data_IF_852328301501
#
_entry.id   IF_852328301501
#
_cell.length_a   1.000
_cell.length_b   1.000
_cell.length_c   1.000
_cell.angle_alpha   90.00
_cell.angle_beta   90.00
_cell.angle_gamma   90.00
#
_symmetry.space_group_name_H-M   'P 1'
#
loop_
_entity.id
_entity.type
_entity.pdbx_description
1 polymer ?
#
# COMPACT_ATOMS: atom_id res chain seq x y z
N UNK A 1 -23.07 -5.86 -51.94
CA UNK A 1 -23.74 -6.02 -50.64
C UNK A 1 -23.09 -7.21 -49.46
N UNK A 2 -22.12 -7.91 -50.14
CA UNK A 2 -21.27 -8.76 -48.76
C UNK A 2 -20.00 -7.65 -48.32
N UNK A 3 -19.51 -7.06 -49.38
CA UNK A 3 -18.18 -6.05 -49.25
C UNK A 3 -18.62 -4.94 -48.19
N UNK A 4 -20.21 -4.74 -48.54
CA UNK A 4 -20.24 -3.22 -48.20
C UNK A 4 -20.96 -3.74 -46.16
N UNK A 5 -21.44 -4.78 -46.23
CA UNK A 5 -21.45 -4.89 -44.69
C UNK A 5 -20.40 -5.21 -43.73
N UNK A 6 -19.24 -5.78 -44.97
CA UNK A 6 -17.92 -6.13 -43.84
C UNK A 6 -16.94 -4.79 -43.63
N UNK A 7 -17.23 -3.48 -44.58
CA UNK A 7 -16.42 -2.19 -44.98
C UNK A 7 -17.16 -1.61 -43.32
N UNK A 8 -18.84 -1.96 -42.88
CA UNK A 8 -19.69 -1.12 -41.86
C UNK A 8 -19.28 -2.25 -40.84
N UNK A 9 -19.32 -3.19 -40.69
CA UNK A 9 -18.91 -4.16 -39.46
C UNK A 9 -17.23 -3.41 -38.89
N UNK A 10 -16.68 -3.46 -39.95
CA UNK A 10 -14.89 -2.62 -39.76
C UNK A 10 -15.22 -1.38 -39.28
N UNK A 11 -15.86 -0.08 -39.77
CA UNK A 11 -15.81 0.70 -39.24
C UNK A 11 -16.75 0.81 -37.57
N UNK A 12 -17.74 0.10 -37.76
CA UNK A 12 -18.34 -0.08 -36.54
C UNK A 12 -17.45 -0.34 -35.19
N UNK A 13 -16.50 -1.35 -35.62
CA UNK A 13 -15.78 -2.06 -34.39
C UNK A 13 -14.59 -0.67 -34.41
N UNK A 14 -14.06 -0.20 -35.38
CA UNK A 14 -13.27 0.83 -35.10
C UNK A 14 -13.19 2.18 -33.98
N UNK A 15 -14.84 2.87 -34.79
CA UNK A 15 -15.89 3.61 -33.68
C UNK A 15 -15.77 2.99 -32.23
N UNK A 16 -15.91 1.99 -31.86
CA UNK A 16 -16.27 1.32 -30.73
C UNK A 16 -14.68 1.50 -29.67
N UNK A 17 -13.69 0.97 -30.20
CA UNK A 17 -12.71 1.03 -29.69
C UNK A 17 -12.12 2.71 -29.72
N UNK A 18 -12.13 3.55 -30.55
CA UNK A 18 -11.86 4.94 -30.16
C UNK A 18 -12.79 5.19 -29.34
N UNK A 19 -14.00 5.00 -28.92
CA UNK A 19 -14.82 5.33 -27.21
C UNK A 19 -14.52 4.43 -26.55
N UNK A 20 -13.79 3.33 -26.57
CA UNK A 20 -13.69 2.18 -25.41
C UNK A 20 -12.45 2.70 -24.17
N UNK A 21 -11.62 3.51 -25.03
CA UNK A 21 -10.28 4.07 -24.18
C UNK A 21 -10.80 4.84 -22.63
N UNK A 22 -10.41 4.35 -20.84
CA UNK A 22 -10.43 4.96 -19.90
C UNK A 22 -11.10 6.31 -20.40
N UNK A 23 -11.68 6.29 -19.83
CA UNK A 23 -12.67 7.71 -19.22
C UNK A 23 -11.75 8.09 -18.03
N UNK A 24 -10.83 9.26 -18.17
CA UNK A 24 -10.27 10.03 -17.09
C UNK A 24 -10.96 9.58 -15.81
N UNK A 25 -10.75 9.12 -14.90
CA UNK A 25 -11.37 9.28 -13.64
C UNK A 25 -11.87 10.58 -13.31
N UNK A 26 -13.10 10.57 -12.98
CA UNK A 26 -13.83 11.21 -12.10
C UNK A 26 -14.02 11.65 -10.98
N UNK A 27 -13.59 10.64 -10.32
CA UNK A 27 -13.67 10.77 -8.74
C UNK A 27 -12.31 12.02 -8.58
N UNK A 28 -12.56 11.64 -7.02
CA UNK A 28 -11.82 12.42 -6.02
C UNK A 28 -10.42 12.76 -6.93
N UNK A 29 -9.58 13.58 -7.13
CA UNK A 29 -8.05 13.65 -7.10
C UNK A 29 -7.85 12.97 -5.85
N UNK A 30 -6.96 11.35 -6.24
CA UNK A 30 -6.51 10.83 -5.39
C UNK A 30 -5.25 10.42 -5.50
N UNK A 31 -4.15 11.29 -5.11
CA UNK A 31 -2.78 11.19 -5.03
C UNK A 31 -2.32 10.53 -4.47
N UNK A 32 -2.22 9.14 -4.89
CA UNK A 32 -1.92 7.92 -4.02
C UNK A 32 -0.39 7.89 -4.22
N UNK A 33 -0.24 8.63 -3.07
CA UNK A 33 1.38 8.36 -2.60
C UNK A 33 2.39 9.43 -2.48
N UNK A 34 0.79 10.94 -2.26
CA UNK A 34 1.56 12.37 -2.29
C UNK A 34 1.93 12.23 -1.09
N UNK A 35 3.01 13.02 -0.45
CA UNK A 35 3.47 12.92 1.16
C UNK A 35 2.73 14.17 1.84
N UNK A 36 2.33 14.95 0.94
CA UNK A 36 1.62 16.24 1.11
C UNK A 36 0.01 15.97 1.59
N UNK A 37 -0.49 15.08 1.34
CA UNK A 37 -1.74 14.40 1.30
C UNK A 37 -1.74 13.10 2.63
N UNK A 38 -1.03 12.85 3.05
CA UNK A 38 -0.65 12.04 4.50
C UNK A 38 -1.96 12.28 5.84
N UNK A 39 -2.87 11.19 6.04
CA UNK A 39 -4.27 11.92 6.85
C UNK A 39 -3.97 10.70 7.88
N UNK A 40 -4.12 11.51 8.73
CA UNK A 40 -3.99 10.60 10.56
C UNK A 40 -4.93 10.72 10.98
N UNK A 41 -5.38 9.19 11.50
CA UNK A 41 -6.65 9.16 12.13
C UNK A 41 -6.48 8.37 13.90
N UNK A 42 -7.64 8.28 14.29
CA UNK A 42 -7.82 7.59 15.63
C UNK A 42 -9.10 6.65 15.84
N UNK A 43 -8.78 5.36 16.02
CA UNK A 43 -10.02 4.69 16.56
C UNK A 43 -9.54 4.66 18.45
N UNK A 44 -10.99 4.33 18.69
CA UNK A 44 -10.79 4.28 20.11
C UNK A 44 -12.51 2.97 20.79
N UNK A 45 -11.47 2.12 21.06
CA UNK A 45 -12.42 1.16 21.21
C UNK A 45 -12.37 -0.09 22.24
N UNK A 46 -12.99 -0.42 23.19
CA UNK A 46 -12.60 -1.88 24.62
C UNK A 46 -11.54 -0.72 25.64
N UNK A 47 -10.03 -0.98 25.29
CA UNK A 47 -9.12 -0.10 25.90
C UNK A 47 -7.99 -0.37 24.59
N UNK A 48 -8.51 -0.24 23.31
CA UNK A 48 -7.25 -0.10 22.41
C UNK A 48 -7.32 1.59 21.71
N UNK A 49 -6.15 2.33 21.72
CA UNK A 49 -6.03 3.35 21.24
C UNK A 49 -5.70 2.81 20.16
N UNK A 50 -5.94 3.23 18.61
CA UNK A 50 -5.29 3.00 17.40
C UNK A 50 -5.05 3.86 16.43
N UNK A 51 -4.07 4.59 16.64
CA UNK A 51 -3.30 5.90 15.31
C UNK A 51 -3.20 4.89 14.17
N UNK A 52 -3.73 5.16 13.24
CA UNK A 52 -3.34 4.71 11.87
C UNK A 52 -3.28 5.95 10.75
N UNK A 53 -2.49 5.71 9.74
CA UNK A 53 -2.44 6.75 8.62
C UNK A 53 -2.71 6.33 7.37
N UNK A 54 -3.27 7.10 6.17
CA UNK A 54 -3.69 6.43 4.85
C UNK A 54 -2.29 5.66 4.28
N UNK A 55 -1.14 5.44 5.12
CA UNK A 55 -0.33 4.80 4.26
C UNK A 55 0.26 3.56 5.07
N UNK A 56 -1.17 3.06 5.90
CA UNK A 56 -0.86 1.49 6.54
C UNK A 56 -0.10 1.34 8.00
N UNK A 57 0.68 2.81 8.36
CA UNK A 57 0.99 2.56 9.29
C UNK A 57 0.65 2.86 10.50
N UNK A 58 0.08 2.25 11.48
CA UNK A 58 -0.63 1.80 12.90
C UNK A 58 0.38 2.29 14.07
N UNK A 59 1.10 2.48 13.91
CA UNK A 59 1.93 3.33 15.43
C UNK A 59 3.27 4.59 14.60
N UNK A 60 3.48 5.68 15.46
CA UNK A 60 4.22 6.48 14.74
C UNK A 60 5.61 6.80 15.66
N UNK A 61 6.94 6.37 15.48
CA UNK A 61 7.63 7.01 16.43
C UNK A 61 8.44 8.25 15.65
N UNK A 62 8.31 9.18 16.18
CA UNK A 62 8.88 9.67 17.99
C UNK A 62 7.36 9.41 18.33
N UNK A 63 6.55 9.97 17.69
CA UNK A 63 5.27 10.01 18.58
C UNK A 63 4.83 9.69 20.05
N UNK A 64 4.88 9.76 21.22
CA UNK A 64 4.46 9.23 22.02
C UNK A 64 3.09 8.96 22.89
N UNK A 65 1.96 9.82 21.85
CA UNK A 65 0.41 9.70 22.22
C UNK A 65 -0.10 8.88 20.96
N UNK A 66 0.28 7.80 19.98
CA UNK A 66 -0.29 7.19 19.62
C UNK A 66 -0.89 5.63 19.81
N UNK A 67 -0.95 4.53 19.06
CA UNK A 67 -1.41 2.97 19.25
C UNK A 67 -0.84 2.37 20.56
N UNK A 68 -1.46 2.59 21.62
CA UNK A 68 -1.39 1.98 22.97
C UNK A 68 -2.51 1.32 23.54
N UNK A 69 -1.91 0.38 24.66
CA UNK A 69 -3.01 -0.76 25.00
C UNK A 69 -2.10 -0.89 26.30
N UNK A 70 -3.53 -1.28 27.37
CA UNK A 70 -4.38 -0.41 27.50
C UNK A 70 -4.72 1.30 27.52
N UNK A 71 -5.79 1.78 26.84
CA UNK A 71 -6.35 3.27 26.76
C UNK A 71 -6.13 3.89 27.90
N UNK A 72 -5.35 3.53 28.70
CA UNK A 72 -5.10 4.48 29.96
C UNK A 72 -4.00 5.38 30.02
N UNK A 73 -3.43 4.83 32.14
CA UNK A 73 -2.33 5.70 32.11
C UNK A 73 -1.41 4.47 32.69
N UNK A 74 -1.57 3.27 32.42
CA UNK A 74 -0.93 2.12 32.23
C UNK A 74 -0.83 1.72 31.50
N UNK A 75 -1.45 2.00 30.08
CA UNK A 75 -0.84 1.29 28.51
C UNK A 75 0.47 1.32 28.21
N UNK A 76 0.72 0.16 27.68
CA UNK A 76 2.31 0.45 26.68
C UNK A 76 1.99 0.92 25.05
N UNK A 77 3.01 1.57 24.55
CA UNK A 77 2.87 2.31 23.51
C UNK A 77 2.96 0.68 22.45
N UNK A 78 2.41 0.67 21.31
CA UNK A 78 2.17 -0.26 20.17
C UNK A 78 3.86 0.59 19.65
N UNK A 79 4.73 -0.42 19.18
CA UNK A 79 5.55 0.15 17.60
C UNK A 79 5.38 -0.59 16.84
N UNK A 80 5.28 0.00 15.35
CA UNK A 80 5.06 -0.05 14.09
C UNK A 80 6.10 0.14 13.19
N UNK A 81 6.37 -0.93 12.89
CA UNK A 81 7.65 -1.65 11.95
C UNK A 81 8.59 -1.84 13.00
N UNK A 82 9.03 -3.61 13.06
CA UNK A 82 10.47 -3.88 13.57
C UNK A 82 11.18 -4.92 12.93
N UNK A 83 12.72 -4.05 12.88
CA UNK A 83 13.63 -5.15 11.93
C UNK A 83 14.45 -5.25 13.31
N UNK A 84 14.79 -7.23 12.70
CA UNK A 84 15.16 -7.50 13.48
C UNK A 84 16.31 -7.87 12.75
N UNK A 85 17.72 -8.19 12.94
CA UNK A 85 19.06 -8.24 12.52
C UNK A 85 19.60 -9.89 13.44
N UNK A 86 19.50 -10.70 12.56
CA UNK A 86 20.20 -12.00 13.46
C UNK A 86 21.42 -12.23 12.60
N UNK A 87 22.46 -12.17 13.16
CA UNK A 87 24.02 -12.56 12.71
C UNK A 87 24.64 -13.83 13.72
N UNK A 88 25.36 -14.22 12.70
CA UNK A 88 26.06 -16.08 13.43
C UNK A 88 26.85 -16.06 12.82
N UNK A 89 28.45 -16.27 13.18
CA UNK A 89 29.53 -16.32 12.77
C UNK A 89 29.32 -18.59 12.33
N UNK A 90 29.40 -18.43 11.04
CA UNK A 90 29.64 -19.76 10.54
C UNK A 90 30.85 -20.05 10.36
N UNK A 91 31.59 -21.24 10.50
CA UNK A 91 32.77 -21.91 10.45
C UNK A 91 32.74 -22.97 9.03
N UNK A 92 33.38 -22.68 7.85
CA UNK A 92 32.99 -23.56 7.06
C UNK A 92 33.62 -24.73 7.29
N UNK A 93 33.44 -25.80 7.23
CA UNK A 93 34.04 -27.40 7.43
C UNK A 93 34.46 -27.56 6.15
N UNK A 94 35.62 -28.30 5.79
CA UNK A 94 35.60 -28.32 4.07
C UNK A 94 35.92 -27.04 3.26
N UNK A 95 36.59 -26.57 3.01
CA UNK A 95 36.73 -25.50 1.86
C UNK A 95 36.11 -25.19 0.78
N UNK A 96 34.59 -25.13 1.03
CA UNK A 96 33.71 -24.92 0.13
C UNK A 96 34.25 -23.71 -0.94
N UNK A 97 34.92 -24.20 -2.36
CA UNK A 97 35.15 -23.32 -3.15
C UNK A 97 34.05 -22.12 -4.12
N UNK A 98 34.26 -21.17 -4.18
CA UNK A 98 33.22 -20.36 -4.49
C UNK A 98 33.03 -20.21 -5.97
N UNK A 99 32.23 -21.00 -6.53
CA UNK A 99 32.44 -20.87 -8.30
C UNK A 99 31.38 -19.50 -8.44
N UNK A 100 32.08 -18.54 -9.16
CA UNK A 100 31.82 -17.69 -9.91
C UNK A 100 30.89 -18.12 -11.51
#
# INVERSE_FOLDING_TARGET
MKKHILILLGLALYLASAFGQGKVYEGPDDPAGDISEERAGYMNGNRVMLYFENNTQLADYPRINTSKWPNDYTGCRMLDVVSVMIGGEIYLQNEATSIT
#
